data_IF_442421111646
#
_entry.id   IF_442421111646
#
_cell.length_a   1.000
_cell.length_b   1.000
_cell.length_c   1.000
_cell.angle_alpha   90.00
_cell.angle_beta   90.00
_cell.angle_gamma   90.00
#
_symmetry.space_group_name_H-M   'P 1'
#
loop_
_entity.id
_entity.type
_entity.pdbx_description
1 polymer ?
#
# COMPACT_ATOMS: atom_id res chain seq x y z
N UNK A 1 41.31 -10.23 -24.29
CA UNK A 1 40.82 -9.17 -23.94
C UNK A 1 39.30 -8.99 -23.30
N UNK A 2 38.98 -9.21 -22.07
CA UNK A 2 37.36 -9.47 -21.69
C UNK A 2 37.06 -8.19 -22.01
N UNK A 3 35.96 -8.07 -23.01
CA UNK A 3 35.09 -6.55 -22.88
C UNK A 3 34.09 -6.77 -21.91
N UNK A 4 34.22 -6.09 -20.36
CA UNK A 4 33.32 -5.57 -19.54
C UNK A 4 32.06 -4.49 -20.02
N UNK A 5 31.48 -5.15 -20.44
CA UNK A 5 30.04 -4.38 -20.21
C UNK A 5 30.00 -3.80 -19.33
N UNK A 6 29.95 -2.46 -19.54
CA UNK A 6 29.66 -1.52 -18.69
C UNK A 6 27.95 -0.87 -18.52
N UNK A 7 27.55 -1.69 -18.19
CA UNK A 7 25.73 -1.41 -17.66
C UNK A 7 26.13 -0.19 -17.62
N UNK A 8 25.56 0.98 -18.29
CA UNK A 8 24.94 2.29 -17.55
C UNK A 8 23.92 2.11 -16.56
N UNK A 9 24.22 2.51 -14.99
CA UNK A 9 23.51 2.89 -13.89
C UNK A 9 22.80 3.47 -14.73
N UNK A 10 21.40 3.86 -15.19
CA UNK A 10 20.34 4.56 -15.44
C UNK A 10 20.52 5.16 -14.24
N UNK A 11 20.65 6.61 -13.84
CA UNK A 11 20.16 7.68 -12.58
C UNK A 11 19.07 7.25 -11.83
N UNK A 12 18.42 7.16 -11.37
CA UNK A 12 16.78 7.30 -11.32
C UNK A 12 16.14 8.74 -10.40
N UNK A 13 15.43 8.90 -11.23
CA UNK A 13 14.98 10.86 -10.91
C UNK A 13 13.54 10.67 -10.28
N UNK A 14 13.41 11.01 -8.96
CA UNK A 14 12.46 11.49 -8.26
C UNK A 14 11.64 13.11 -8.43
N UNK A 15 10.86 13.19 -8.66
CA UNK A 15 10.33 14.46 -8.33
C UNK A 15 9.62 14.87 -7.37
N UNK A 16 9.66 16.08 -6.53
CA UNK A 16 9.18 15.95 -5.14
C UNK A 16 8.43 17.44 -5.22
N UNK A 17 7.39 17.99 -5.59
CA UNK A 17 6.34 18.72 -5.60
C UNK A 17 5.52 19.01 -4.05
N UNK A 18 5.91 20.28 -3.46
CA UNK A 18 5.09 20.63 -2.67
C UNK A 18 5.00 22.36 -2.92
N UNK A 19 4.51 23.42 -2.67
CA UNK A 19 3.95 24.32 -2.78
C UNK A 19 5.07 24.87 -1.06
N UNK A 20 5.23 24.47 -0.36
CA UNK A 20 5.90 24.93 1.02
C UNK A 20 7.19 24.11 0.36
N UNK A 21 7.83 25.94 0.63
CA UNK A 21 9.63 25.80 0.49
C UNK A 21 10.34 25.10 1.64
N UNK A 22 9.85 24.90 2.62
CA UNK A 22 10.17 24.14 3.68
C UNK A 22 10.20 22.65 4.07
N UNK A 23 9.26 22.26 3.54
CA UNK A 23 8.71 20.91 3.22
C UNK A 23 9.19 20.32 2.54
N UNK A 24 9.28 20.89 1.18
CA UNK A 24 10.43 20.50 0.23
C UNK A 24 11.39 20.49 0.40
N UNK A 25 12.40 21.14 0.92
CA UNK A 25 13.86 21.15 1.56
C UNK A 25 14.11 20.17 2.34
N UNK A 26 13.09 19.93 3.96
CA UNK A 26 13.15 18.67 4.68
C UNK A 26 13.35 17.37 3.96
N UNK A 27 12.14 17.32 3.19
CA UNK A 27 11.80 15.84 2.33
C UNK A 27 13.14 15.90 1.37
N UNK A 28 13.86 16.92 0.45
CA UNK A 28 14.64 16.57 -0.24
C UNK A 28 15.60 16.29 -0.08
N UNK A 29 16.16 16.73 1.12
CA UNK A 29 17.44 16.93 2.93
C UNK A 29 17.26 15.36 3.10
N UNK A 30 15.82 14.29 3.55
CA UNK A 30 15.95 13.44 3.99
C UNK A 30 16.07 12.18 2.79
N UNK A 31 15.77 12.51 1.59
CA UNK A 31 16.06 11.59 0.04
C UNK A 31 17.58 11.52 -0.06
N UNK A 32 18.17 12.60 0.09
CA UNK A 32 19.51 12.97 -0.71
C UNK A 32 20.88 12.54 0.61
N UNK A 33 20.23 12.26 1.93
CA UNK A 33 20.45 11.79 2.85
C UNK A 33 20.98 10.16 2.97
N UNK A 34 19.75 9.86 2.45
CA UNK A 34 19.98 8.20 3.07
C UNK A 34 19.97 7.46 1.45
N UNK A 35 19.67 8.01 0.35
CA UNK A 35 19.66 7.31 -1.17
C UNK A 35 21.05 7.99 -2.11
N UNK A 36 21.79 9.49 -1.34
CA UNK A 36 23.11 9.70 -1.89
C UNK A 36 23.01 10.26 -3.04
N UNK A 37 24.05 9.58 -4.45
CA UNK A 37 24.10 9.63 -5.53
C UNK A 37 22.98 8.71 -6.46
N UNK A 38 22.02 8.05 -6.09
CA UNK A 38 21.26 6.55 -6.22
C UNK A 38 20.10 7.53 -6.60
N UNK A 39 19.89 8.17 -6.40
CA UNK A 39 18.50 8.72 -6.65
C UNK A 39 18.50 10.68 -7.10
N UNK A 40 18.11 11.15 -8.24
CA UNK A 40 18.49 12.48 -8.11
C UNK A 40 16.84 13.15 -8.49
N UNK A 41 17.11 14.20 -7.61
CA UNK A 41 16.15 15.08 -7.30
C UNK A 41 15.73 16.13 -7.85
N UNK A 42 14.30 16.03 -8.65
CA UNK A 42 13.61 17.36 -9.59
C UNK A 42 12.83 17.97 -8.26
N UNK A 43 12.74 19.38 -8.08
CA UNK A 43 11.98 19.89 -6.87
C UNK A 43 10.70 20.69 -8.01
N UNK A 44 10.01 20.64 -7.86
CA UNK A 44 8.31 21.42 -8.43
C UNK A 44 8.03 22.71 -7.31
N UNK A 45 7.17 23.58 -7.15
CA UNK A 45 6.46 24.62 -6.43
C UNK A 45 5.32 24.54 -6.51
N UNK A 46 4.19 23.86 -7.56
CA UNK A 46 3.16 23.66 -7.58
C UNK A 46 2.54 22.51 -8.95
N UNK A 47 1.61 22.23 -8.84
CA UNK A 47 1.76 21.03 -10.04
C UNK A 47 1.48 21.41 -11.25
N UNK A 48 1.38 22.63 -11.74
CA UNK A 48 2.14 22.69 -13.73
C UNK A 48 3.25 22.57 -14.11
N UNK A 49 4.13 22.92 -12.59
CA UNK A 49 5.69 22.80 -12.65
C UNK A 49 6.17 21.11 -12.39
N UNK A 50 5.10 20.67 -11.57
CA UNK A 50 5.92 19.33 -11.40
C UNK A 50 5.24 18.47 -12.69
N UNK A 51 4.10 18.82 -13.40
CA UNK A 51 4.21 17.99 -14.85
C UNK A 51 5.28 18.19 -15.73
N UNK A 52 5.37 19.54 -15.75
CA UNK A 52 6.44 19.83 -16.48
C UNK A 52 8.04 19.28 -16.24
N UNK A 53 8.12 19.53 -15.25
CA UNK A 53 9.60 19.10 -14.77
C UNK A 53 9.66 17.36 -14.70
N UNK A 54 8.45 16.99 -14.47
CA UNK A 54 8.60 15.40 -14.82
C UNK A 54 8.22 14.53 -16.06
N UNK A 55 8.07 15.20 -17.09
CA UNK A 55 8.47 15.15 -17.90
C UNK A 55 9.25 15.34 -18.98
N UNK A 56 10.00 16.76 -18.79
CA UNK A 56 10.92 17.16 -19.36
C UNK A 56 12.87 16.33 -18.83
N UNK A 57 12.48 16.17 -17.29
CA UNK A 57 13.69 15.18 -16.93
C UNK A 57 13.48 14.32 -16.62
N UNK A 58 12.77 13.61 -16.99
CA UNK A 58 12.59 11.67 -17.66
C UNK A 58 12.31 11.43 -16.19
N UNK A 59 11.37 11.67 -15.12
CA UNK A 59 11.24 11.23 -14.10
C UNK A 59 10.45 9.54 -13.86
N UNK A 60 10.95 9.00 -12.84
CA UNK A 60 10.40 7.71 -12.60
C UNK A 60 9.41 7.75 -11.40
N UNK A 61 9.78 8.19 -10.62
CA UNK A 61 8.92 8.70 -9.21
C UNK A 61 8.46 10.02 -9.09
N UNK A 62 7.06 10.36 -8.83
CA UNK A 62 6.02 11.85 -8.52
C UNK A 62 5.86 11.45 -6.98
N UNK A 63 6.40 12.38 -6.19
CA UNK A 63 6.63 12.36 -4.61
C UNK A 63 5.61 13.47 -4.53
N UNK A 64 4.04 13.98 -4.70
CA UNK A 64 3.29 14.69 -4.95
C UNK A 64 2.37 15.20 -4.09
N UNK A 65 2.59 16.73 -3.11
CA UNK A 65 1.71 16.99 -2.17
C UNK A 65 0.38 17.10 -2.71
N UNK A 66 -0.74 17.06 -2.20
CA UNK A 66 -2.06 17.47 -2.84
C UNK A 66 -2.53 18.75 -2.81
N UNK A 67 -2.11 19.25 -1.80
CA UNK A 67 -2.96 20.63 -1.85
C UNK A 67 -2.19 21.79 -1.77
N UNK A 68 -1.84 21.75 -3.59
CA UNK A 68 -1.26 22.73 -3.98
C UNK A 68 -1.66 23.44 -4.78
N UNK A 69 -2.11 24.99 -4.54
CA UNK A 69 -2.93 25.89 -5.64
C UNK A 69 -2.45 25.62 -7.25
N UNK A 70 -3.49 26.37 -7.70
CA UNK A 70 -3.82 26.21 -8.94
C UNK A 70 -4.33 24.85 -9.26
N UNK A 71 -3.21 24.01 -10.05
CA UNK A 71 -3.47 22.77 -10.23
C UNK A 71 -3.06 21.88 -9.21
N UNK A 72 -4.05 21.31 -8.38
CA UNK A 72 -3.29 20.09 -6.97
C UNK A 72 -2.80 18.59 -7.34
N UNK A 73 -2.08 18.51 -6.48
CA UNK A 73 -1.23 17.21 -6.93
C UNK A 73 -2.05 15.61 -7.18
N UNK A 74 -3.54 15.78 -7.04
CA UNK A 74 -4.25 14.53 -7.81
C UNK A 74 -4.45 15.00 -9.64
N UNK A 75 -4.76 16.34 -9.42
CA UNK A 75 -4.83 16.71 -11.12
C UNK A 75 -3.40 16.32 -11.77
N UNK A 76 -2.18 16.79 -11.47
CA UNK A 76 -0.73 16.68 -11.40
C UNK A 76 -0.40 15.23 -11.92
N UNK A 77 -0.92 14.16 -11.05
CA UNK A 77 -0.66 12.73 -10.95
C UNK A 77 -2.13 12.03 -12.13
N UNK A 78 -2.74 12.82 -12.48
CA UNK A 78 -3.80 12.16 -13.29
C UNK A 78 -3.22 12.57 -14.64
N UNK A 79 -2.37 13.51 -14.89
CA UNK A 79 -1.63 13.76 -16.24
C UNK A 79 -0.51 13.22 -16.03
N UNK A 80 0.27 13.09 -15.18
CA UNK A 80 1.60 12.60 -15.28
C UNK A 80 1.74 10.84 -15.73
N UNK A 81 0.35 10.22 -14.89
CA UNK A 81 0.14 8.91 -15.24
C UNK A 81 -0.25 8.54 -16.92
N UNK A 82 -1.08 9.76 -17.21
CA UNK A 82 -1.68 9.77 -18.57
C UNK A 82 -0.33 9.23 -19.81
N UNK A 83 0.72 10.27 -19.35
CA UNK A 83 1.76 10.40 -20.36
C UNK A 83 3.27 9.06 -20.05
N UNK A 84 2.86 9.02 -18.65
CA UNK A 84 4.02 7.81 -18.20
C UNK A 84 3.30 6.80 -17.47
N UNK A 85 2.66 5.95 -17.97
CA UNK A 85 2.03 4.60 -17.12
C UNK A 85 2.32 3.95 -16.02
N UNK A 86 4.17 3.65 -16.52
CA UNK A 86 4.79 3.21 -15.55
C UNK A 86 5.45 3.57 -14.07
N UNK A 87 5.20 5.06 -14.41
CA UNK A 87 5.69 6.30 -13.25
C UNK A 87 5.14 5.75 -11.58
N UNK A 88 6.01 5.27 -10.49
CA UNK A 88 5.60 5.90 -9.68
C UNK A 88 5.14 6.60 -8.57
N UNK A 89 3.80 6.81 -8.58
CA UNK A 89 3.07 7.94 -7.31
C UNK A 89 3.24 7.90 -6.52
N UNK A 90 3.29 8.63 -5.73
CA UNK A 90 2.85 9.00 -4.60
C UNK A 90 2.50 10.38 -3.92
N UNK A 91 1.73 10.59 -2.58
CA UNK A 91 1.25 11.69 -2.30
C UNK A 91 1.69 11.86 -0.88
N UNK A 92 1.92 12.62 -0.64
CA UNK A 92 2.15 13.53 0.75
C UNK A 92 0.53 14.52 1.09
N UNK A 93 0.07 14.55 1.94
CA UNK A 93 -0.98 15.42 2.43
C UNK A 93 -1.27 15.47 4.18
N UNK A 94 -1.60 16.57 4.02
CA UNK A 94 -1.71 16.64 5.76
C UNK A 94 -3.38 16.72 6.26
N UNK A 95 -4.03 15.88 5.09
CA UNK A 95 -5.38 15.93 4.84
C UNK A 95 -5.93 14.49 5.07
N UNK A 96 -6.73 13.71 6.53
CA UNK A 96 -7.42 12.73 6.28
C UNK A 96 -8.53 12.55 5.49
N UNK A 97 -8.47 13.09 4.30
CA UNK A 97 -9.93 13.11 3.46
C UNK A 97 -10.02 11.91 2.76
N UNK A 98 -11.56 10.77 2.94
CA UNK A 98 -11.68 9.76 2.05
C UNK A 98 -12.05 10.27 0.68
N UNK A 99 -11.75 11.37 0.30
CA UNK A 99 -12.02 11.48 -1.27
C UNK A 99 -10.86 11.57 -2.20
N UNK A 100 -9.62 12.18 -1.08
CA UNK A 100 -8.45 12.18 -2.27
C UNK A 100 -7.81 10.29 -2.34
N UNK A 101 -8.25 9.77 -1.04
CA UNK A 101 -7.77 8.66 -0.84
C UNK A 101 -8.49 7.69 -1.87
N UNK A 102 -9.68 8.25 -2.90
CA UNK A 102 -10.44 7.06 -3.37
C UNK A 102 -10.15 8.21 -4.99
N UNK A 103 -9.76 9.43 -5.21
CA UNK A 103 -8.84 9.50 -6.32
C UNK A 103 -7.59 9.07 -6.51
N UNK A 104 -7.15 8.99 -5.76
CA UNK A 104 -5.17 7.98 -5.23
C UNK A 104 -5.61 6.86 -5.88
N UNK A 105 -6.59 6.27 -5.49
CA UNK A 105 -6.79 4.64 -5.82
C UNK A 105 -7.09 4.71 -7.59
N UNK A 106 -7.73 5.55 -7.87
CA UNK A 106 -8.13 6.31 -9.35
C UNK A 106 -6.93 6.00 -10.27
N UNK A 107 -6.28 6.93 -9.92
CA UNK A 107 -4.46 7.43 -10.78
C UNK A 107 -3.75 6.00 -10.28
N UNK A 108 -3.90 5.49 -9.82
CA UNK A 108 -3.25 3.89 -9.29
C UNK A 108 -1.68 4.57 -8.69
N UNK A 109 -1.85 5.55 -7.34
CA UNK A 109 -1.02 5.72 -6.74
C UNK A 109 0.07 4.89 -6.00
N UNK A 110 1.21 4.76 -6.16
CA UNK A 110 1.72 3.24 -5.29
C UNK A 110 1.45 3.28 -3.80
N UNK A 111 1.48 5.04 -2.96
CA UNK A 111 1.53 5.22 -1.58
C UNK A 111 0.45 6.70 -1.45
N UNK A 112 0.12 6.65 -0.20
CA UNK A 112 -0.48 8.24 -0.04
C UNK A 112 0.04 8.49 1.65
N UNK A 113 0.76 9.38 1.90
CA UNK A 113 1.50 8.94 2.97
C UNK A 113 1.07 10.53 3.94
N UNK A 114 0.91 10.58 5.21
CA UNK A 114 -0.20 11.82 5.89
C UNK A 114 0.91 12.39 6.44
N UNK A 115 1.58 13.75 6.36
CA UNK A 115 2.18 14.76 6.90
C UNK A 115 1.79 14.68 8.66
N UNK A 116 2.74 15.06 9.51
CA UNK A 116 4.06 14.41 9.43
C UNK A 116 4.18 13.06 9.10
N UNK A 117 4.84 12.91 7.64
CA UNK A 117 5.36 11.37 7.74
C UNK A 117 6.41 11.35 8.83
N UNK A 118 6.56 9.68 8.98
CA UNK A 118 7.93 9.59 9.71
C UNK A 118 8.94 9.66 8.71
N UNK A 119 10.44 9.58 9.27
CA UNK A 119 11.18 9.65 8.33
C UNK A 119 11.42 8.23 7.47
N UNK A 120 11.47 7.39 8.62
CA UNK A 120 11.74 6.07 7.87
C UNK A 120 10.31 5.44 7.00
N UNK A 121 9.38 5.91 7.37
CA UNK A 121 8.01 5.56 6.39
C UNK A 121 8.32 6.04 5.24
N UNK A 122 8.55 7.43 5.13
CA UNK A 122 9.09 7.93 3.64
C UNK A 122 9.82 7.40 3.00
N UNK A 123 10.96 6.95 3.70
CA UNK A 123 12.46 6.18 3.01
C UNK A 123 11.90 4.77 2.80
N UNK A 124 10.58 4.43 2.74
CA UNK A 124 10.83 2.73 3.09
C UNK A 124 9.60 2.34 1.60
N UNK A 125 8.63 3.66 1.26
CA UNK A 125 7.74 3.56 0.49
C UNK A 125 9.02 4.45 -1.45
N UNK A 126 9.94 4.94 -0.17
CA UNK A 126 10.62 4.81 -1.90
C UNK A 126 11.56 4.33 -2.11
N UNK A 127 12.02 3.53 -1.11
CA UNK A 127 12.91 2.73 -1.38
C UNK A 127 12.29 1.71 -2.86
N UNK A 128 11.08 0.97 -2.56
CA UNK A 128 10.12 0.23 -3.29
C UNK A 128 10.16 1.27 -4.01
N UNK A 129 9.45 2.14 -4.45
CA UNK A 129 9.56 3.23 -5.71
C UNK A 129 10.45 2.58 -6.59
N UNK A 130 12.19 3.07 -5.99
CA UNK A 130 13.49 2.48 -6.94
C UNK A 130 13.30 1.37 -7.31
N UNK A 131 12.85 0.37 -6.39
CA UNK A 131 12.65 -0.83 -6.87
C UNK A 131 11.89 -1.10 -7.96
N UNK A 132 10.82 -0.59 -8.21
CA UNK A 132 10.09 -0.87 -9.11
C UNK A 132 10.11 -0.20 -10.09
N UNK A 133 10.94 1.21 -10.36
CA UNK A 133 11.52 1.76 -11.41
C UNK A 133 12.63 1.05 -12.28
N UNK A 134 13.52 0.56 -11.44
CA UNK A 134 15.06 -0.41 -12.13
C UNK A 134 14.39 -1.26 -12.66
N UNK A 135 13.23 -2.10 -11.97
CA UNK A 135 12.43 -3.49 -12.67
C UNK A 135 11.65 -3.31 -14.06
N UNK A 136 11.17 -2.00 -14.00
CA UNK A 136 10.21 -1.75 -15.06
C UNK A 136 10.94 -1.40 -16.18
N UNK A 137 11.75 -0.20 -15.73
CA UNK A 137 12.86 -0.25 -17.19
C UNK A 137 13.40 -1.67 -18.18
N UNK A 138 13.61 -2.73 -17.56
CA UNK A 138 13.89 -3.42 -18.23
C UNK A 138 13.25 -4.42 -19.14
N UNK A 139 12.09 -4.66 -18.31
CA UNK A 139 10.82 -5.19 -19.29
C UNK A 139 10.49 -4.57 -20.80
N UNK A 140 10.90 -3.62 -20.77
CA UNK A 140 10.73 -2.87 -22.17
C UNK A 140 12.09 -3.01 -22.89
N UNK A 141 13.28 -3.31 -22.96
CA UNK A 141 14.83 -3.58 -23.45
C UNK A 141 14.81 -5.42 -23.57
N UNK A 142 13.91 -6.23 -22.91
CA UNK A 142 14.92 -7.24 -23.67
C UNK A 142 13.70 -8.44 -24.07
N UNK A 143 13.68 -8.96 -24.94
CA UNK A 143 13.18 -10.13 -25.44
C UNK A 143 14.33 -11.21 -25.28
N UNK A 144 15.03 -10.78 -24.48
CA UNK A 144 16.35 -12.11 -24.10
C UNK A 144 16.07 -12.17 -22.60
N UNK A 145 15.30 -12.93 -21.98
CA UNK A 145 15.23 -13.16 -20.58
C UNK A 145 16.57 -14.34 -20.30
N UNK A 146 17.80 -13.86 -19.65
CA UNK A 146 18.49 -14.77 -19.28
C UNK A 146 18.14 -16.11 -17.99
N UNK A 147 18.76 -16.95 -17.86
CA UNK A 147 18.59 -18.31 -17.02
C UNK A 147 18.10 -16.92 -15.77
N UNK A 148 18.96 -16.16 -15.42
CA UNK A 148 19.03 -15.56 -14.25
C UNK A 148 17.95 -14.63 -13.25
N UNK A 149 17.68 -14.12 -14.55
CA UNK A 149 16.04 -13.34 -14.04
C UNK A 149 15.07 -14.52 -13.80
N UNK A 150 14.69 -15.19 -14.16
CA UNK A 150 13.86 -16.49 -13.83
C UNK A 150 14.01 -17.04 -12.70
N UNK A 151 15.08 -16.63 -11.65
CA UNK A 151 15.50 -17.21 -10.38
C UNK A 151 15.00 -16.15 -9.44
N UNK A 152 15.42 -15.40 -9.75
CA UNK A 152 15.21 -13.74 -9.08
C UNK A 152 13.32 -13.15 -8.83
N UNK A 153 12.14 -13.80 -9.93
CA UNK A 153 10.94 -13.32 -10.20
C UNK A 153 10.96 -15.07 -9.34
N UNK A 154 11.25 -15.92 -8.99
CA UNK A 154 10.66 -17.36 -8.72
C UNK A 154 10.94 -16.66 -7.43
N UNK A 155 11.93 -16.52 -7.05
CA UNK A 155 12.44 -16.49 -5.49
C UNK A 155 11.74 -15.36 -4.92
N UNK A 156 11.33 -13.74 -5.46
CA UNK A 156 9.82 -12.85 -5.15
C UNK A 156 8.85 -13.60 -5.20
N UNK A 157 8.38 -14.67 -6.05
CA UNK A 157 6.96 -15.33 -5.61
C UNK A 157 6.90 -15.60 -4.49
N UNK A 158 7.96 -16.78 -4.39
CA UNK A 158 7.88 -17.62 -2.75
C UNK A 158 7.87 -16.87 -1.63
N UNK A 159 8.94 -16.05 -1.47
CA UNK A 159 8.77 -15.02 -0.73
C UNK A 159 7.70 -13.75 -0.31
N UNK A 160 7.34 -13.59 -1.20
CA UNK A 160 5.30 -13.21 -1.31
C UNK A 160 4.42 -14.43 -1.13
N UNK A 161 4.48 -15.22 -1.56
CA UNK A 161 3.83 -16.56 -0.81
C UNK A 161 4.06 -16.85 0.23
N UNK A 162 5.28 -16.73 1.09
CA UNK A 162 5.73 -17.26 2.70
C UNK A 162 5.44 -15.80 3.86
N UNK A 163 5.79 -14.83 2.87
CA UNK A 163 4.71 -13.55 3.43
C UNK A 163 3.47 -13.59 4.03
N UNK A 164 2.81 -13.91 2.30
CA UNK A 164 1.52 -13.99 2.81
C UNK A 164 0.63 -15.42 3.74
N UNK A 165 1.37 -16.16 3.85
CA UNK A 165 1.31 -17.41 4.58
C UNK A 165 1.42 -17.11 6.35
N UNK A 166 3.06 -16.12 6.40
CA UNK A 166 3.09 -15.69 8.11
C UNK A 166 1.76 -14.82 8.34
N UNK A 167 0.98 -13.91 7.33
CA UNK A 167 0.60 -12.63 7.42
C UNK A 167 -1.20 -13.92 8.23
N UNK A 168 -1.37 -14.82 7.14
CA UNK A 168 -2.40 -15.36 7.30
C UNK A 168 -2.76 -16.43 8.34
N UNK A 169 -1.39 -17.05 9.06
CA UNK A 169 -1.23 -17.44 10.46
C UNK A 169 -0.97 -16.32 11.18
N UNK A 170 -0.79 -15.98 11.73
CA UNK A 170 -0.58 -14.21 12.55
C UNK A 170 -2.56 -13.51 12.81
N UNK A 171 -3.04 -14.01 11.72
CA UNK A 171 -4.42 -13.37 11.84
C UNK A 171 -5.45 -14.33 12.14
N UNK A 172 -5.34 -15.76 11.78
CA UNK A 172 -5.72 -16.67 12.83
C UNK A 172 -5.56 -17.00 13.53
N UNK A 173 -4.46 -16.99 14.40
CA UNK A 173 -3.88 -17.03 15.73
C UNK A 173 -4.36 -15.65 16.74
N UNK A 174 -4.77 -14.41 16.03
CA UNK A 174 -4.68 -13.65 17.11
C UNK A 174 -6.05 -12.28 16.35
N UNK A 175 -7.38 -13.34 15.60
CA UNK A 175 -8.36 -12.62 15.40
C UNK A 175 -9.52 -12.55 16.36
N UNK A 176 -9.03 -12.88 17.85
CA UNK A 176 -10.25 -12.59 19.01
C UNK A 176 -9.88 -11.71 19.13
N UNK A 177 -9.01 -10.96 19.16
CA UNK A 177 -7.87 -9.86 20.01
C UNK A 177 -8.16 -8.53 18.99
N UNK A 178 -7.80 -7.54 19.87
CA UNK A 178 -8.27 -5.85 18.92
C UNK A 178 -7.12 -5.87 18.64
N UNK A 179 -7.26 -6.65 17.25
CA UNK A 179 -5.34 -6.44 16.29
C UNK A 179 -6.07 -5.39 15.16
N UNK A 180 -4.75 -4.77 14.67
CA UNK A 180 -5.29 -3.75 13.53
C UNK A 180 -4.19 -3.97 12.58
N UNK A 181 -4.17 -3.23 11.44
CA UNK A 181 -3.21 -3.66 10.61
C UNK A 181 -1.85 -2.86 10.95
N UNK A 182 -1.51 -1.86 11.84
CA UNK A 182 -0.26 -1.56 12.72
C UNK A 182 0.38 -2.73 13.30
N UNK A 183 -0.53 -3.68 14.09
CA UNK A 183 0.11 -4.72 14.98
C UNK A 183 0.41 -5.22 14.01
N UNK A 184 0.02 -5.92 13.59
CA UNK A 184 0.59 -7.00 11.94
C UNK A 184 1.68 -6.50 11.56
N UNK A 185 1.45 -5.46 10.94
CA UNK A 185 3.01 -5.18 10.18
C UNK A 185 4.40 -5.30 11.10
N UNK A 186 3.85 -4.30 11.90
CA UNK A 186 4.90 -4.10 13.37
C UNK A 186 5.82 -6.12 13.76
N UNK A 187 4.58 -6.28 14.41
CA UNK A 187 5.04 -7.80 14.51
C UNK A 187 5.61 -8.95 13.59
N UNK A 188 5.35 -8.53 12.30
CA UNK A 188 6.15 -8.96 10.92
C UNK A 188 7.02 -8.16 10.45
N UNK A 189 7.90 -6.94 11.01
CA UNK A 189 8.61 -6.07 11.03
C UNK A 189 8.62 -5.64 9.60
N UNK A 190 7.42 -4.99 9.17
CA UNK A 190 7.38 -4.34 8.04
C UNK A 190 6.52 -3.23 8.40
N UNK A 191 6.75 -2.16 7.44
CA UNK A 191 6.41 -0.55 7.31
C UNK A 191 4.66 -1.24 6.80
N UNK A 192 3.83 0.01 7.89
CA UNK A 192 2.42 0.33 7.53
C UNK A 192 1.61 -0.08 6.17
N UNK A 193 2.65 0.85 5.71
CA UNK A 193 2.90 1.34 3.99
C UNK A 193 2.53 0.49 3.06
N UNK A 194 4.03 -0.69 3.47
CA UNK A 194 4.07 -1.88 2.78
C UNK A 194 3.27 -2.74 3.08
N UNK A 195 2.89 -3.27 4.00
CA UNK A 195 2.21 -3.98 4.41
C UNK A 195 0.93 -3.97 3.95
N UNK A 196 -0.03 -2.69 4.11
CA UNK A 196 -1.03 -2.01 3.63
C UNK A 196 -1.69 -2.79 2.51
N UNK A 197 -0.43 -2.33 1.32
CA UNK A 197 -0.20 -2.65 0.09
C UNK A 197 -0.56 -3.97 -0.47
N UNK A 198 0.97 -4.96 -0.01
CA UNK A 198 1.20 -5.87 -0.05
C UNK A 198 0.02 -6.91 0.33
N UNK A 199 -0.74 -6.28 1.41
CA UNK A 199 -2.19 -6.78 2.20
C UNK A 199 -3.27 -7.47 0.89
N UNK A 200 -3.31 -5.96 0.38
CA UNK A 200 -4.44 -5.63 -0.65
C UNK A 200 -4.03 -6.62 -2.13
N UNK A 201 -2.44 -6.25 -2.71
CA UNK A 201 -1.90 -7.08 -3.67
C UNK A 201 -3.16 -8.60 -3.42
N UNK A 202 -2.34 -9.37 -2.22
CA UNK A 202 -2.57 -11.02 -1.91
C UNK A 202 -3.55 -11.49 -0.97
N UNK A 203 -4.49 -10.91 -0.64
CA UNK A 203 -5.56 -10.85 0.04
C UNK A 203 -6.88 -10.32 -0.96
N UNK A 204 -7.07 -9.57 -1.66
CA UNK A 204 -7.72 -8.65 -2.52
C UNK A 204 -8.84 -7.83 -1.79
N UNK A 205 -8.38 -7.16 -0.39
CA UNK A 205 -9.05 -6.94 0.38
C UNK A 205 -8.40 -6.18 1.39
N UNK A 206 -9.01 -5.09 1.83
CA UNK A 206 -8.08 -4.51 3.22
C UNK A 206 -8.24 -5.15 4.39
N UNK A 207 -6.76 -5.05 5.32
CA UNK A 207 -7.02 -5.59 6.35
C UNK A 207 -8.20 -6.09 7.24
N UNK A 208 -9.10 -4.96 7.39
CA UNK A 208 -10.44 -4.84 8.63
C UNK A 208 -11.50 -5.49 7.46
N UNK A 209 -11.66 -5.95 6.45
CA UNK A 209 -12.81 -6.33 5.95
C UNK A 209 -12.04 -7.86 5.94
N UNK A 210 -11.26 -8.34 5.50
CA UNK A 210 -10.24 -9.77 5.73
C UNK A 210 -10.59 -10.11 7.17
N UNK A 211 -10.22 -9.67 8.17
CA UNK A 211 -10.22 -10.01 9.92
C UNK A 211 -12.05 -9.92 10.08
N UNK A 212 -12.62 -9.13 9.37
CA UNK A 212 -14.22 -9.04 9.60
C UNK A 212 -14.71 -10.83 9.13
N UNK A 213 -14.59 -10.86 8.37
CA UNK A 213 -14.88 -12.09 7.01
C UNK A 213 -14.34 -13.40 7.90
N UNK A 214 -13.53 -13.17 8.54
CA UNK A 214 -12.65 -14.64 9.00
C UNK A 214 -13.32 -15.04 10.09
N UNK A 215 -13.74 -13.71 11.22
CA UNK A 215 -14.18 -13.59 12.52
C UNK A 215 -15.56 -13.82 11.93
N UNK A 216 -16.72 -13.52 10.93
CA UNK A 216 -17.88 -13.93 10.85
C UNK A 216 -17.99 -15.63 10.47
N UNK A 217 -16.81 -16.06 9.83
CA UNK A 217 -16.91 -17.28 9.27
C UNK A 217 -16.93 -18.29 10.81
N UNK A 218 -16.08 -18.02 11.78
CA UNK A 218 -15.66 -18.35 13.02
C UNK A 218 -17.19 -18.44 13.78
N UNK A 219 -18.08 -17.80 13.81
CA UNK A 219 -19.07 -17.03 14.62
C UNK A 219 -20.08 -17.61 13.81
N UNK A 220 -20.08 -18.31 12.31
CA UNK A 220 -21.13 -19.40 11.70
C UNK A 220 -20.85 -20.75 12.59
N UNK A 221 -19.52 -20.73 12.17
CA UNK A 221 -19.26 -22.70 13.33
C UNK A 221 -19.65 -22.45 14.89
N UNK A 222 -19.76 -21.20 15.62
CA UNK A 222 -20.22 -21.42 17.03
C UNK A 222 -21.71 -21.34 17.01
N UNK A 223 -22.42 -20.26 15.95
CA UNK A 223 -23.83 -20.82 15.88
C UNK A 223 -24.55 -22.01 15.88
N UNK A 224 -24.10 -22.86 15.02
CA UNK A 224 -24.54 -24.14 15.24
C UNK A 224 -24.90 -24.76 16.91
N UNK A 225 -24.05 -24.18 17.75
CA UNK A 225 -24.26 -24.98 19.24
C UNK A 225 -25.14 -23.80 19.79
N UNK A 226 -26.33 -24.41 19.94
CA UNK A 226 -27.42 -23.33 20.23
C UNK A 226 -27.81 -23.24 22.04
N UNK A 227 -26.74 -23.90 22.04
CA UNK A 227 -26.54 -23.67 23.90
C UNK A 227 -25.57 -22.34 24.13
N UNK A 228 -24.97 -21.63 23.12
CA UNK A 228 -24.25 -20.55 23.18
C UNK A 228 -25.06 -19.53 23.18
N UNK A 229 -25.39 -18.57 23.73
CA UNK A 229 -25.99 -17.39 23.44
C UNK A 229 -25.61 -16.49 22.34
N UNK A 230 -25.69 -15.49 21.73
CA UNK A 230 -25.41 -14.80 19.96
C UNK A 230 -24.39 -13.56 20.96
N UNK A 231 -24.33 -13.37 22.29
CA UNK A 231 -23.70 -11.72 22.65
C UNK A 231 -22.43 -12.60 23.24
N UNK A 232 -22.68 -13.72 23.60
CA UNK A 232 -21.05 -15.00 23.68
C UNK A 232 -20.38 -14.98 22.89
N UNK A 233 -21.07 -15.51 22.02
CA UNK A 233 -20.49 -15.72 20.38
C UNK A 233 -19.40 -14.51 19.62
N UNK A 234 -19.96 -13.54 19.31
CA UNK A 234 -19.57 -12.23 19.19
C UNK A 234 -18.48 -11.91 20.08
N UNK A 235 -18.45 -12.08 21.78
CA UNK A 235 -17.12 -11.74 22.34
C UNK A 235 -15.98 -12.74 21.79
N UNK A 236 -15.87 -14.31 21.73
CA UNK A 236 -15.25 -15.17 21.52
C UNK A 236 -14.71 -15.16 20.32
N UNK A 237 -15.33 -14.41 19.12
CA UNK A 237 -14.93 -13.98 17.54
C UNK A 237 -14.33 -12.56 17.83
N UNK A 238 -13.93 -12.09 18.88
CA UNK A 238 -13.64 -10.57 19.23
C UNK A 238 -14.38 -9.52 18.89
N UNK A 239 -15.66 -9.45 19.07
CA UNK A 239 -16.32 -8.28 19.51
C UNK A 239 -16.95 -7.90 20.34
N UNK A 240 -16.24 -6.90 21.01
CA UNK A 240 -16.63 -6.27 22.66
C UNK A 240 -18.45 -5.87 22.59
N UNK A 241 -18.69 -5.19 21.46
CA UNK A 241 -20.27 -4.74 21.35
C UNK A 241 -21.00 -5.82 20.07
N UNK A 242 -22.08 -6.41 20.90
CA UNK A 242 -22.77 -7.15 20.32
C UNK A 242 -23.97 -6.69 19.26
N UNK A 243 -23.96 -5.18 19.36
CA UNK A 243 -25.07 -4.61 18.27
C UNK A 243 -24.13 -4.39 16.76
N UNK A 244 -22.65 -4.10 17.62
CA UNK A 244 -21.94 -4.41 16.29
C UNK A 244 -21.65 -5.46 15.85
N UNK A 245 -21.04 -6.34 16.33
CA UNK A 245 -20.88 -7.65 15.71
C UNK A 245 -22.24 -8.08 14.80
N UNK A 246 -23.81 -7.81 15.43
CA UNK A 246 -25.00 -7.95 14.65
C UNK A 246 -24.49 -7.47 13.49
N UNK A 247 -24.34 -5.92 13.29
CA UNK A 247 -24.55 -5.24 11.88
C UNK A 247 -23.40 -5.86 11.10
N UNK A 248 -21.86 -5.98 11.40
CA UNK A 248 -21.05 -6.68 10.50
C UNK A 248 -21.40 -8.20 9.76
N UNK A 249 -21.98 -8.61 10.86
CA UNK A 249 -22.46 -10.16 10.58
C UNK A 249 -23.39 -10.28 9.40
N UNK A 250 -24.69 -9.29 9.42
CA UNK A 250 -25.29 -9.18 8.88
C UNK A 250 -24.77 -8.26 7.26
N UNK A 251 -23.58 -7.42 7.55
CA UNK A 251 -23.29 -6.77 6.37
C UNK A 251 -22.77 -8.07 5.64
N UNK A 252 -21.70 -8.57 5.89
CA UNK A 252 -21.30 -10.19 5.62
C UNK A 252 -22.10 -11.16 4.87
N UNK A 253 -23.21 -11.84 5.76
CA UNK A 253 -24.16 -12.62 5.57
C UNK A 253 -25.28 -12.46 4.65
N UNK A 254 -25.97 -11.40 4.62
CA UNK A 254 -26.81 -10.66 4.62
C UNK A 254 -27.98 -11.45 5.85
N UNK A 255 -27.18 -11.49 6.55
CA UNK A 255 -28.86 -11.97 7.94
C UNK A 255 -28.20 -11.93 9.14
N UNK A 256 -29.24 -11.42 9.95
CA UNK A 256 -28.47 -11.64 11.22
C UNK A 256 -27.91 -12.80 11.92
N UNK A 257 -27.56 -12.82 13.26
CA UNK A 257 -26.86 -14.38 13.57
C UNK A 257 -28.12 -14.90 13.87
N UNK A 258 -29.07 -14.23 14.45
CA UNK A 258 -30.22 -14.97 15.02
C UNK A 258 -30.93 -15.72 13.71
N UNK A 259 -31.09 -14.84 13.17
CA UNK A 259 -31.81 -15.14 11.56
C UNK A 259 -30.70 -16.55 10.76
N UNK A 260 -30.03 -16.30 10.80
CA UNK A 260 -28.78 -17.67 10.28
C UNK A 260 -28.96 -18.82 11.16
N UNK A 261 -28.94 -18.79 12.39
CA UNK A 261 -28.94 -20.13 13.15
C UNK A 261 -30.15 -20.51 12.88
N UNK A 262 -31.21 -19.50 13.12
CA UNK A 262 -32.49 -20.71 12.66
C UNK A 262 -32.95 -21.15 11.33
N UNK A 263 -32.03 -20.06 10.37
CA UNK A 263 -32.15 -20.69 9.00
C UNK A 263 -31.65 -21.83 8.49
N UNK A 264 -30.33 -22.21 9.52
CA UNK A 264 -29.31 -23.65 9.59
C UNK A 264 -29.79 -24.86 10.15
N UNK A 265 -31.19 -24.47 10.51
CA UNK A 265 -31.60 -25.73 11.30
C UNK A 265 -33.14 -25.61 10.70
N UNK A 266 -32.84 -25.43 9.89
CA UNK A 266 -33.94 -26.34 8.15
C UNK A 266 -33.34 -26.53 7.46
#
# INVERSE_FOLDING_TARGET
MKGEIMVENEICRILIADDEPIERMVISKAVRNYFGDELEIVEAENGREAIARFLEQDCQIALLDISMPGIDGLEAAEKIRKENPACSIIFLTAYDEFEYAKRAIKVRAMDYLLKPSAKDELIAVLEEAVYVSRHSTKEVSSLQRTETEEKDEKQEVIKNQVLAEHIREYIEAHYMEDICLQDAAKQLHYSDAYFCRFFKQNFDKNFIVYLSELRVEKAKELLSDVTINIKEIGQRVGYRDSSYFTKVFKRVTGMTPSEYRYGASM
#
